data_IF_378832852027
#
_entry.id   IF_378832852027
#
_cell.length_a   1.000
_cell.length_b   1.000
_cell.length_c   1.000
_cell.angle_alpha   90.00
_cell.angle_beta   90.00
_cell.angle_gamma   90.00
#
_symmetry.space_group_name_H-M   'P 1'
#
loop_
_entity.id
_entity.type
_entity.pdbx_description
1 polymer ?
#
# COMPACT_ATOMS: atom_id res chain seq x y z
N UNK A 1 2.37 -51.54 89.72
CA UNK A 1 1.29 -52.26 89.66
C UNK A 1 1.30 -52.08 88.27
N UNK A 2 0.80 -53.53 88.20
CA UNK A 2 -0.10 -53.82 87.10
C UNK A 2 -0.23 -53.41 86.05
N UNK A 3 0.16 -53.66 84.89
CA UNK A 3 -0.31 -55.02 84.37
C UNK A 3 -1.34 -54.82 83.01
N UNK A 4 -1.38 -54.85 81.66
CA UNK A 4 -2.15 -55.71 81.22
C UNK A 4 -1.87 -55.57 79.71
N UNK A 5 -1.05 -56.58 79.26
CA UNK A 5 -1.09 -57.46 77.42
C UNK A 5 -2.59 -57.01 76.82
N UNK A 6 -2.54 -57.02 75.67
CA UNK A 6 -3.66 -58.00 74.78
C UNK A 6 -2.98 -57.70 73.24
N UNK A 7 -2.79 -58.80 73.09
CA UNK A 7 -2.69 -59.12 71.90
C UNK A 7 -3.26 -58.81 70.19
N UNK A 8 -2.73 -58.67 69.22
CA UNK A 8 -2.95 -59.36 68.04
C UNK A 8 -4.22 -58.70 67.32
N UNK A 9 -4.09 -58.20 66.11
CA UNK A 9 -4.58 -58.52 64.84
C UNK A 9 -3.96 -58.42 63.61
N UNK A 10 -3.36 -59.08 63.07
CA UNK A 10 -2.91 -58.51 60.94
C UNK A 10 -4.34 -58.69 60.83
N UNK A 11 -4.81 -57.77 60.00
CA UNK A 11 -5.06 -57.90 58.64
C UNK A 11 -4.91 -57.32 57.47
N UNK A 12 -4.41 -58.41 56.34
CA UNK A 12 -4.07 -57.87 55.48
C UNK A 12 -5.12 -57.03 54.14
N UNK A 13 -5.50 -56.14 53.78
CA UNK A 13 -5.92 -55.64 53.23
C UNK A 13 -5.26 -55.46 51.75
N UNK A 14 -5.88 -56.25 50.95
CA UNK A 14 -5.39 -56.12 49.36
C UNK A 14 -5.27 -54.61 48.86
N UNK A 15 -3.87 -54.40 48.05
CA UNK A 15 -3.73 -53.16 47.58
C UNK A 15 -5.12 -53.45 46.06
N UNK A 16 -5.57 -52.48 45.72
CA UNK A 16 -6.70 -52.36 44.67
C UNK A 16 -5.43 -51.07 43.81
N UNK A 17 -4.70 -51.67 42.56
CA UNK A 17 -3.77 -51.02 41.95
C UNK A 17 -5.17 -50.61 41.04
N UNK A 18 -5.55 -49.12 41.43
CA UNK A 18 -5.97 -48.13 40.25
C UNK A 18 -4.78 -47.73 39.04
N UNK A 19 -5.00 -48.36 37.77
CA UNK A 19 -4.33 -48.04 36.86
C UNK A 19 -5.02 -46.85 36.37
N UNK A 20 -5.10 -45.77 36.72
CA UNK A 20 -5.77 -44.74 35.92
C UNK A 20 -4.97 -44.40 34.64
N UNK A 21 -6.14 -45.22 33.73
CA UNK A 21 -5.69 -44.48 32.22
C UNK A 21 -5.33 -42.50 32.17
N UNK A 22 -4.40 -42.15 31.87
CA UNK A 22 -4.24 -41.06 31.06
C UNK A 22 -4.26 -41.10 30.10
N UNK A 23 -5.39 -40.98 29.67
CA UNK A 23 -5.68 -40.67 27.86
C UNK A 23 -5.58 -39.39 27.92
N UNK A 24 -4.10 -38.89 27.38
CA UNK A 24 -3.91 -37.85 26.94
C UNK A 24 -4.55 -37.69 25.22
N UNK A 25 -5.97 -36.92 25.55
CA UNK A 25 -6.38 -36.14 24.21
C UNK A 25 -5.43 -35.11 23.79
N UNK A 26 -4.92 -35.84 22.80
CA UNK A 26 -3.55 -34.54 21.84
C UNK A 26 -4.84 -33.62 21.76
N UNK A 27 -5.23 -32.50 22.53
CA UNK A 27 -6.09 -31.34 21.70
C UNK A 27 -5.14 -31.03 20.22
N UNK A 28 -5.51 -31.64 19.53
CA UNK A 28 -5.55 -30.72 18.12
C UNK A 28 -5.48 -29.35 17.87
N UNK A 29 -4.71 -29.05 18.19
CA UNK A 29 -4.75 -27.30 18.19
C UNK A 29 -5.19 -27.08 16.84
N UNK A 30 -6.45 -26.58 16.22
CA UNK A 30 -6.97 -26.18 15.45
C UNK A 30 -6.52 -25.20 14.63
N UNK A 31 -5.79 -24.79 13.68
CA UNK A 31 -4.75 -24.18 12.87
C UNK A 31 -5.63 -22.69 12.85
N UNK A 32 -5.94 -21.93 13.21
CA UNK A 32 -6.84 -20.92 12.95
C UNK A 32 -6.16 -21.02 11.14
N UNK A 33 -7.67 -21.01 10.51
CA UNK A 33 -7.55 -20.56 9.44
C UNK A 33 -6.91 -19.14 9.06
N UNK A 34 -5.87 -19.38 8.04
CA UNK A 34 -5.16 -18.93 7.58
C UNK A 34 -6.39 -17.53 6.80
N UNK A 35 -5.61 -16.07 6.60
CA UNK A 35 -6.53 -15.14 6.14
C UNK A 35 -6.80 -14.98 4.48
N UNK A 36 -6.50 -15.84 3.87
CA UNK A 36 -6.57 -15.83 2.74
C UNK A 36 -6.84 -17.23 2.42
N UNK A 37 -7.19 -18.11 3.15
CA UNK A 37 -8.13 -19.35 3.10
C UNK A 37 -9.69 -18.61 3.30
N UNK A 38 -9.57 -17.91 4.12
CA UNK A 38 -10.90 -16.94 4.11
C UNK A 38 -11.90 -16.28 3.04
N UNK A 39 -10.90 -16.08 2.15
CA UNK A 39 -10.88 -14.88 1.20
C UNK A 39 -10.87 -16.14 0.20
N UNK A 40 -10.54 -17.19 -0.04
CA UNK A 40 -10.90 -18.11 -1.08
C UNK A 40 -12.30 -18.73 -0.78
N UNK A 41 -12.93 -19.13 0.48
CA UNK A 41 -14.08 -19.05 0.98
C UNK A 41 -15.00 -18.21 0.80
N UNK A 42 -14.87 -17.22 0.62
CA UNK A 42 -15.51 -16.42 0.36
C UNK A 42 -15.70 -16.01 -1.45
N UNK A 43 -15.00 -16.57 -2.49
CA UNK A 43 -14.67 -16.62 -3.58
C UNK A 43 -14.65 -15.30 -4.23
N UNK A 44 -13.79 -14.11 -3.22
CA UNK A 44 -13.73 -12.77 -3.82
C UNK A 44 -12.74 -11.83 -2.91
N UNK A 45 -11.65 -11.92 -3.67
CA UNK A 45 -10.91 -10.69 -3.41
C UNK A 45 -11.22 -9.04 -3.53
N UNK A 46 -11.29 -8.60 -2.52
CA UNK A 46 -11.47 -7.10 -2.82
C UNK A 46 -10.34 -6.33 -2.33
N UNK A 47 -10.21 -5.59 -3.61
CA UNK A 47 -8.87 -4.58 -3.84
C UNK A 47 -9.40 -3.23 -4.08
N UNK A 48 -9.03 -2.05 -2.53
CA UNK A 48 -9.10 -1.16 -2.29
C UNK A 48 -7.93 -0.11 -3.19
N UNK A 49 -8.82 0.55 -4.29
CA UNK A 49 -8.33 1.25 -5.07
C UNK A 49 -8.42 2.41 -5.44
N UNK A 50 -7.67 3.53 -5.22
CA UNK A 50 -7.67 4.59 -5.28
C UNK A 50 -6.66 5.46 -6.50
N UNK A 51 -7.19 5.88 -7.31
CA UNK A 51 -6.61 6.50 -8.88
C UNK A 51 -5.52 7.33 -8.53
N UNK A 52 -4.32 7.12 -9.52
CA UNK A 52 -3.06 7.34 -9.71
C UNK A 52 -2.43 6.92 -10.74
N UNK A 53 -2.87 7.42 -11.78
CA UNK A 53 -2.24 6.65 -13.42
C UNK A 53 -0.86 7.02 -12.91
N UNK A 54 0.26 5.92 -13.58
CA UNK A 54 -0.30 4.42 -14.38
C UNK A 54 -0.22 2.94 -13.51
N UNK A 55 -0.30 3.32 -11.63
CA UNK A 55 -0.87 2.71 -10.76
C UNK A 55 -2.15 2.12 -10.90
N UNK A 56 -2.73 2.79 -10.96
CA UNK A 56 -4.07 2.34 -10.59
C UNK A 56 -5.15 3.53 -11.69
N UNK A 57 -5.83 3.22 -12.27
CA UNK A 57 -6.89 3.71 -13.36
C UNK A 57 -7.96 3.41 -13.66
N UNK A 58 -8.82 4.09 -13.48
CA UNK A 58 -10.81 3.67 -14.06
C UNK A 58 -10.92 4.35 -15.15
N UNK A 59 -11.63 3.53 -15.67
CA UNK A 59 -12.29 4.29 -17.10
C UNK A 59 -13.83 4.90 -16.66
N UNK A 60 -13.87 6.22 -16.95
CA UNK A 60 -15.36 6.90 -16.78
C UNK A 60 -16.36 6.44 -17.25
N UNK A 61 -16.23 5.55 -18.43
CA UNK A 61 -17.64 5.65 -18.97
C UNK A 61 -17.74 3.93 -18.49
N UNK A 62 -17.00 3.04 -18.40
CA UNK A 62 -17.03 1.66 -17.80
C UNK A 62 -17.02 0.98 -16.31
N UNK A 63 -16.04 2.13 -15.82
CA UNK A 63 -16.07 1.93 -14.62
C UNK A 63 -15.11 0.80 -14.47
N UNK A 64 -14.11 0.21 -15.36
CA UNK A 64 -13.29 -0.93 -15.19
C UNK A 64 -12.10 -0.64 -14.75
N UNK A 65 -11.56 -1.46 -14.14
CA UNK A 65 -10.21 -0.70 -13.14
C UNK A 65 -9.09 -1.53 -13.88
N UNK A 66 -7.75 -0.48 -14.37
CA UNK A 66 -6.50 -1.22 -15.13
C UNK A 66 -5.82 -0.17 -14.39
N UNK A 67 -3.97 -0.89 -15.18
CA UNK A 67 -3.02 0.08 -13.99
C UNK A 67 -2.31 -1.49 -13.58
N UNK A 68 -1.02 -0.81 -13.71
CA UNK A 68 -0.05 -2.27 -12.81
C UNK A 68 -0.67 -2.94 -11.85
N UNK A 69 -0.66 -2.17 -10.96
CA UNK A 69 -1.33 -2.32 -9.09
C UNK A 69 -2.96 -3.13 -9.62
N UNK A 70 -3.57 -2.55 -10.72
CA UNK A 70 -5.34 -3.60 -10.65
C UNK A 70 -4.89 -5.01 -11.34
N UNK A 71 -3.60 -5.10 -12.24
CA UNK A 71 -3.39 -6.35 -13.04
C UNK A 71 -2.73 -7.00 -11.93
N UNK A 72 -1.95 -6.57 -11.32
CA UNK A 72 -1.43 -7.28 -9.63
C UNK A 72 -2.61 -8.01 -9.10
N UNK A 73 -3.39 -7.07 -8.64
CA UNK A 73 -4.70 -7.33 -8.50
C UNK A 73 -5.28 -8.69 -8.79
N UNK A 74 -5.61 -8.16 -10.03
CA UNK A 74 -5.92 -9.58 -10.91
C UNK A 74 -5.36 -10.82 -10.75
N UNK A 75 -4.13 -10.92 -10.84
CA UNK A 75 -3.20 -12.12 -10.91
C UNK A 75 -3.04 -12.46 -9.58
N UNK A 76 -2.83 -12.10 -8.36
CA UNK A 76 -3.62 -12.37 -7.38
C UNK A 76 -4.17 -12.88 -6.84
N UNK A 77 -5.99 -12.62 -7.36
CA UNK A 77 -7.00 -13.21 -6.99
C UNK A 77 -7.02 -14.85 -7.85
N UNK A 78 -6.34 -14.44 -9.25
CA UNK A 78 -6.13 -15.62 -9.91
C UNK A 78 -5.26 -16.93 -9.42
N UNK A 79 -4.28 -16.19 -8.30
CA UNK A 79 -3.49 -17.24 -7.37
C UNK A 79 -4.60 -17.94 -6.49
N UNK A 80 -5.23 -16.93 -5.97
CA UNK A 80 -5.89 -17.41 -4.71
C UNK A 80 -7.34 -18.50 -5.42
N UNK A 81 -7.81 -18.52 -6.65
CA UNK A 81 -8.48 -19.36 -7.41
C UNK A 81 -10.28 -18.37 -6.81
N UNK A 82 -9.94 -16.98 -6.90
CA UNK A 82 -11.04 -16.15 -6.32
C UNK A 82 -11.57 -15.26 -7.68
N UNK A 83 -12.68 -14.35 -7.66
CA UNK A 83 -12.85 -13.13 -8.79
C UNK A 83 -12.08 -12.36 -7.78
N UNK A 84 -11.53 -10.76 -8.71
CA UNK A 84 -11.09 -9.26 -7.81
C UNK A 84 -12.40 -8.42 -7.88
N UNK A 85 -12.52 -7.78 -6.88
CA UNK A 85 -13.85 -6.63 -7.02
C UNK A 85 -12.54 -5.51 -6.34
N UNK A 86 -12.77 -4.61 -7.17
CA UNK A 86 -12.49 -3.52 -7.04
C UNK A 86 -13.55 -2.38 -6.37
N UNK A 87 -12.47 -2.11 -5.25
CA UNK A 87 -13.82 -0.75 -4.23
C UNK A 87 -12.91 0.55 -4.22
N UNK A 88 -14.08 1.57 -4.91
CA UNK A 88 -13.24 2.35 -5.40
C UNK A 88 -13.10 3.50 -3.67
N UNK A 89 -12.22 4.17 -3.45
CA UNK A 89 -12.03 5.06 -2.77
C UNK A 89 -10.98 6.24 -2.79
N UNK A 90 -10.45 6.93 -1.70
CA UNK A 90 -9.69 8.18 -1.82
C UNK A 90 -8.62 7.78 -0.98
N UNK A 91 -7.23 8.37 -1.41
CA UNK A 91 -6.19 8.66 -0.90
C UNK A 91 -6.47 9.01 0.69
N UNK A 92 -6.92 9.71 1.14
CA UNK A 92 -7.46 10.13 2.30
C UNK A 92 -7.96 8.96 3.18
N UNK A 93 -8.94 8.07 2.66
CA UNK A 93 -9.46 6.92 3.01
C UNK A 93 -9.01 5.81 2.82
N UNK A 94 -7.88 5.45 1.99
CA UNK A 94 -7.26 3.78 1.75
C UNK A 94 -6.67 3.08 2.94
N UNK A 95 -6.30 3.87 3.99
CA UNK A 95 -6.09 3.16 5.82
C UNK A 95 -6.96 2.78 6.39
N UNK A 96 -7.89 3.86 6.12
CA UNK A 96 -8.93 3.81 7.31
C UNK A 96 -9.94 2.63 7.11
N UNK A 97 -9.95 2.55 5.56
CA UNK A 97 -11.06 1.34 4.98
C UNK A 97 -10.85 0.56 5.00
N UNK A 98 -9.10 -0.03 4.68
CA UNK A 98 -8.33 -1.52 4.68
C UNK A 98 -8.54 -2.05 6.41
N UNK A 99 -8.28 -0.65 7.52
CA UNK A 99 -8.97 -1.45 9.28
C UNK A 99 -9.76 -1.51 9.54
N UNK A 100 -10.78 -1.02 8.28
CA UNK A 100 -12.54 -1.20 8.64
C UNK A 100 -12.78 -2.26 7.93
N UNK A 101 -11.73 -3.07 7.14
CA UNK A 101 -11.91 -4.56 6.43
C UNK A 101 -12.98 -4.04 5.80
N UNK A 102 -13.12 -3.17 4.98
CA UNK A 102 -13.63 -2.76 3.79
C UNK A 102 -12.93 -3.76 2.42
N UNK A 103 -11.84 -3.87 2.45
CA UNK A 103 -11.18 -4.86 1.31
C UNK A 103 -10.20 -5.68 2.24
N UNK A 104 -9.49 -6.09 1.58
CA UNK A 104 -8.48 -7.44 1.62
C UNK A 104 -7.18 -7.12 1.65
N UNK A 105 -6.99 -6.37 0.70
CA UNK A 105 -5.60 -5.13 0.18
C UNK A 105 -5.92 -3.92 -0.24
N UNK A 106 -5.13 -3.10 -0.75
CA UNK A 106 -5.00 -1.79 -0.37
C UNK A 106 -4.14 -1.85 -1.98
N UNK A 107 -4.38 -1.07 -2.92
CA UNK A 107 -3.24 -0.95 -4.12
C UNK A 107 -2.28 0.26 -3.87
N UNK A 108 -1.42 -0.01 -4.52
CA UNK A 108 -0.07 1.06 -4.96
C UNK A 108 -0.09 2.07 -3.17
N UNK A 109 0.00 1.52 -2.58
CA UNK A 109 0.14 2.00 -1.31
C UNK A 109 1.85 2.58 -0.79
N UNK A 110 2.24 3.87 -0.94
CA UNK A 110 3.54 3.87 -0.30
C UNK A 110 3.69 3.75 1.28
N UNK A 111 5.15 3.11 1.66
CA UNK A 111 5.70 2.13 2.54
C UNK A 111 5.82 3.31 3.58
N UNK A 112 5.08 3.62 4.12
CA UNK A 112 5.70 4.98 5.26
C UNK A 112 5.58 4.70 6.69
N UNK A 113 6.17 4.82 7.61
CA UNK A 113 6.58 4.75 8.84
C UNK A 113 4.82 4.86 9.76
N UNK A 114 4.27 5.81 9.50
CA UNK A 114 2.93 6.26 9.74
C UNK A 114 2.15 5.47 9.36
N UNK A 115 1.96 5.14 7.99
CA UNK A 115 0.96 3.97 7.92
C UNK A 115 1.19 2.46 8.57
N UNK A 116 2.55 2.27 8.53
CA UNK A 116 3.09 1.00 9.05
C UNK A 116 3.40 0.38 10.34
N UNK A 117 2.43 1.47 10.73
CA UNK A 117 1.85 1.73 12.82
C UNK A 117 0.57 1.21 12.65
N UNK A 118 -0.22 1.52 11.48
CA UNK A 118 -1.87 1.21 11.06
C UNK A 118 -1.80 0.05 10.11
N UNK A 119 -1.01 -0.37 9.25
CA UNK A 119 -1.45 -1.45 8.33
C UNK A 119 -0.32 -2.24 8.05
N UNK A 120 -0.17 -3.32 8.00
CA UNK A 120 1.21 -4.35 7.16
C UNK A 120 0.93 -3.66 5.73
N UNK A 121 1.87 -4.32 5.37
CA UNK A 121 2.57 -3.91 4.20
C UNK A 121 3.46 -5.21 3.24
N UNK A 122 3.07 -5.38 2.09
CA UNK A 122 3.29 -6.84 1.02
C UNK A 122 5.32 -5.96 0.75
N UNK A 123 5.95 -6.74 0.59
CA UNK A 123 7.38 -6.26 -0.16
C UNK A 123 6.55 -5.26 -1.35
N UNK A 124 7.69 -4.15 -1.60
CA UNK A 124 7.68 -3.33 -2.65
C UNK A 124 7.65 -3.86 -3.94
N UNK A 125 6.42 -3.81 -4.81
CA UNK A 125 6.27 -3.96 -6.42
C UNK A 125 7.55 -3.05 -7.07
N UNK A 126 7.38 -1.95 -6.63
CA UNK A 126 8.42 -1.10 -6.70
C UNK A 126 8.76 0.19 -6.28
N UNK A 127 9.84 0.90 -6.43
CA UNK A 127 10.28 2.60 -5.78
C UNK A 127 10.09 3.56 -6.33
N UNK A 128 9.79 4.45 -6.14
CA UNK A 128 10.00 5.70 -6.77
C UNK A 128 10.14 7.15 -5.67
N UNK A 129 10.75 8.05 -6.57
CA UNK A 129 11.15 9.01 -5.62
C UNK A 129 9.76 10.49 -5.50
N UNK A 130 9.77 11.20 -4.74
CA UNK A 130 8.49 12.32 -5.02
C UNK A 130 9.52 13.55 -5.56
N UNK A 131 8.78 13.89 -6.85
CA UNK A 131 9.64 14.63 -7.83
C UNK A 131 8.59 16.06 -8.22
N UNK A 132 8.71 17.40 -8.50
CA UNK A 132 8.26 18.47 -8.83
C UNK A 132 8.27 18.77 -10.36
N UNK A 133 6.84 18.88 -11.13
CA UNK A 133 7.24 19.74 -12.60
C UNK A 133 6.29 20.81 -12.40
N UNK A 134 6.91 21.61 -13.23
CA UNK A 134 6.83 22.72 -13.50
C UNK A 134 6.85 23.68 -14.50
N UNK A 135 6.27 24.81 -15.36
CA UNK A 135 6.21 25.56 -16.20
C UNK A 135 8.22 25.99 -16.32
N UNK A 136 8.83 25.71 -16.99
CA UNK A 136 10.54 26.11 -17.06
C UNK A 136 10.89 27.38 -17.24
N UNK A 137 9.50 28.34 -17.76
CA UNK A 137 9.45 29.78 -18.19
C UNK A 137 8.95 30.72 -16.68
N UNK A 138 8.57 29.34 -15.75
CA UNK A 138 7.71 30.51 -14.55
C UNK A 138 8.59 31.19 -13.79
N UNK A 139 8.61 32.88 -13.88
CA UNK A 139 9.52 33.85 -13.36
C UNK A 139 9.54 33.43 -11.88
N UNK A 140 9.08 32.86 -11.45
CA UNK A 140 8.67 32.46 -9.44
C UNK A 140 10.23 31.38 -8.80
N UNK A 141 10.30 30.23 -10.14
CA UNK A 141 11.24 29.41 -9.99
C UNK A 141 12.23 29.98 -10.47
N UNK A 142 13.43 30.12 -10.25
CA UNK A 142 15.08 30.04 -10.75
C UNK A 142 15.31 28.98 -11.66
N UNK A 143 16.16 29.67 -12.58
CA UNK A 143 16.94 28.47 -13.41
C UNK A 143 17.61 27.69 -12.48
N UNK A 144 17.75 26.72 -12.99
CA UNK A 144 18.48 25.78 -12.33
C UNK A 144 18.00 25.36 -10.66
N UNK A 145 17.04 25.60 -10.57
CA UNK A 145 16.43 25.32 -9.22
C UNK A 145 16.87 23.18 -9.07
N UNK A 146 17.31 23.15 -7.97
CA UNK A 146 17.77 22.01 -7.63
C UNK A 146 17.04 20.93 -6.43
N UNK A 147 16.59 22.10 -5.52
CA UNK A 147 16.32 21.78 -4.16
C UNK A 147 14.92 21.97 -3.89
N UNK A 148 14.09 21.75 -2.53
CA UNK A 148 13.29 22.12 -2.03
C UNK A 148 13.32 23.48 -1.97
N UNK A 149 14.06 23.80 -0.98
CA UNK A 149 14.42 25.03 -0.59
C UNK A 149 14.64 26.44 -2.23
N UNK A 150 15.16 26.26 -3.27
CA UNK A 150 15.04 26.58 -3.97
C UNK A 150 13.63 27.04 -4.60
N UNK A 151 12.58 26.35 -4.63
CA UNK A 151 10.83 26.59 -4.87
C UNK A 151 9.97 27.18 -3.63
N UNK A 152 10.38 26.94 -2.26
CA UNK A 152 10.16 27.12 -0.98
C UNK A 152 9.75 28.40 -0.44
N UNK A 153 9.02 29.64 -1.65
CA UNK A 153 9.41 31.10 -1.81
C UNK A 153 7.85 31.58 -1.32
N UNK A 154 7.57 32.51 -1.22
CA UNK A 154 6.31 33.15 -1.05
C UNK A 154 5.47 33.88 -2.23
N UNK A 155 4.53 33.15 -2.21
CA UNK A 155 3.73 33.59 -3.59
C UNK A 155 4.05 32.18 -4.75
N UNK A 156 4.59 31.54 -4.43
CA UNK A 156 5.12 30.23 -4.90
C UNK A 156 3.52 28.51 -4.56
N UNK A 157 2.69 28.24 -5.64
CA UNK A 157 1.82 27.49 -5.13
C UNK A 157 2.24 26.34 -5.72
N UNK A 158 1.97 24.78 -4.89
CA UNK A 158 2.35 23.64 -5.18
C UNK A 158 0.72 22.91 -4.95
N UNK A 159 0.74 22.44 -6.33
CA UNK A 159 -0.15 21.32 -6.60
C UNK A 159 -0.50 19.97 -6.11
N UNK A 160 -1.04 19.50 -5.24
CA UNK A 160 -0.71 18.02 -4.79
C UNK A 160 -1.97 17.57 -4.67
N UNK A 161 -1.99 16.05 -4.83
CA UNK A 161 -3.49 15.02 -4.32
C UNK A 161 -3.12 14.80 -2.98
N UNK A 162 -3.98 14.94 -2.65
CA UNK A 162 -4.99 14.93 -1.17
C UNK A 162 -4.63 13.61 -0.49
N UNK A 163 -4.30 13.46 1.10
CA UNK A 163 -3.67 12.30 2.02
C UNK A 163 -2.94 11.32 1.16
N UNK A 164 -1.91 11.52 0.51
CA UNK A 164 -1.45 11.22 -0.54
C UNK A 164 0.63 11.52 0.26
N UNK A 165 1.32 10.29 -0.10
CA UNK A 165 2.39 10.26 0.72
C UNK A 165 3.26 11.66 0.13
N UNK A 166 3.01 12.19 -1.08
CA UNK A 166 3.66 13.28 -1.55
C UNK A 166 2.88 14.68 -0.85
N UNK A 167 1.53 14.66 -0.03
CA UNK A 167 1.38 15.87 0.34
C UNK A 167 2.06 15.72 1.62
N UNK A 168 1.62 14.79 2.14
CA UNK A 168 2.82 14.75 3.86
C UNK A 168 3.79 15.22 3.72
N UNK A 169 4.72 14.67 2.62
CA UNK A 169 6.69 15.06 2.56
C UNK A 169 6.17 16.43 2.30
N UNK A 170 5.73 16.94 1.18
CA UNK A 170 6.08 18.61 0.73
C UNK A 170 5.56 19.02 1.60
N UNK A 171 4.46 18.87 2.42
CA UNK A 171 3.69 20.15 3.35
C UNK A 171 4.93 20.38 4.74
N UNK A 172 5.46 19.05 4.79
CA UNK A 172 6.29 19.06 6.26
C UNK A 172 7.58 20.25 5.70
N UNK A 173 8.09 19.76 4.18
CA UNK A 173 8.86 20.28 3.92
C UNK A 173 9.31 22.28 3.54
N UNK A 174 8.27 22.42 3.12
CA UNK A 174 7.87 23.82 2.58
C UNK A 174 7.10 24.81 3.76
N UNK A 175 7.80 25.57 3.75
CA UNK A 175 7.43 26.79 5.13
C UNK A 175 6.42 28.42 4.33
N UNK A 176 7.01 28.59 3.42
CA UNK A 176 7.28 29.93 2.96
C UNK A 176 6.00 29.93 1.72
N UNK A 177 5.76 28.73 0.35
CA UNK A 177 5.25 28.29 -0.18
C UNK A 177 3.81 28.03 0.44
N UNK A 178 3.10 27.96 -0.64
CA UNK A 178 1.41 27.55 -0.63
C UNK A 178 1.46 26.11 -0.89
N UNK A 179 0.49 25.21 -0.04
CA UNK A 179 0.28 23.53 -1.12
C UNK A 179 -1.29 23.32 -0.77
N UNK A 180 -1.53 23.71 -2.22
CA UNK A 180 -3.29 23.32 -2.78
C UNK A 180 -3.04 22.28 -2.81
N UNK A 181 -3.89 21.26 -1.55
CA UNK A 181 -4.50 20.20 -1.66
C UNK A 181 -5.61 19.49 -2.43
N UNK A 182 -5.64 18.49 -3.65
CA UNK A 182 -6.53 19.04 -4.71
C UNK A 182 -7.35 17.14 -4.20
N UNK A 183 -8.83 17.15 -4.92
CA UNK A 183 -8.65 15.65 -4.60
C UNK A 183 -8.24 14.86 -5.88
N UNK A 184 -8.06 14.93 -6.52
CA UNK A 184 -7.87 13.78 -7.87
C UNK A 184 -6.64 14.12 -8.78
N UNK A 185 -6.04 13.41 -9.72
CA UNK A 185 -4.76 13.37 -10.23
C UNK A 185 -4.72 14.93 -11.30
N UNK A 186 -5.95 14.58 -12.25
CA UNK A 186 -6.52 15.80 -13.27
C UNK A 186 -6.49 17.11 -12.50
N UNK A 187 -7.46 17.10 -11.33
CA UNK A 187 -7.51 18.43 -10.57
C UNK A 187 -6.01 19.06 -10.24
N UNK A 188 -5.18 18.19 -9.87
CA UNK A 188 -3.29 18.76 -9.55
C UNK A 188 -2.79 19.25 -10.94
N UNK A 189 -3.19 18.62 -12.03
CA UNK A 189 -2.56 19.26 -13.28
C UNK A 189 -3.36 19.92 -14.01
N UNK A 190 -4.14 20.29 -13.95
CA UNK A 190 -5.29 21.22 -14.43
C UNK A 190 -4.71 22.44 -13.54
N UNK A 191 -4.46 22.42 -12.47
CA UNK A 191 -4.17 23.65 -11.72
C UNK A 191 -2.70 24.20 -12.27
N UNK A 192 -2.29 23.10 -12.49
CA UNK A 192 -0.49 23.63 -12.60
C UNK A 192 -0.89 24.22 -14.44
N UNK A 193 -1.64 23.30 -15.70
CA UNK A 193 -1.50 23.75 -16.53
C UNK A 193 -2.75 25.04 -17.23
N UNK A 194 -3.38 25.50 -15.99
CA UNK A 194 -4.16 26.57 -16.17
C UNK A 194 -3.52 27.76 -15.48
N UNK A 195 -2.21 27.43 -14.93
CA UNK A 195 -1.14 28.61 -13.96
C UNK A 195 -2.11 29.30 -12.37
N UNK A 196 -3.09 28.11 -12.08
CA UNK A 196 -3.58 28.65 -10.65
C UNK A 196 -2.46 27.83 -9.50
N UNK A 197 -2.39 26.61 -10.36
CA UNK A 197 -0.82 26.51 -9.32
C UNK A 197 0.80 26.55 -10.25
N UNK A 198 2.09 27.01 -9.63
CA UNK A 198 3.26 26.71 -9.99
C UNK A 198 3.86 25.41 -10.21
N UNK A 199 3.56 24.51 -9.47
CA UNK A 199 4.50 23.56 -9.43
C UNK A 199 3.10 22.25 -9.11
N UNK A 200 3.31 21.33 -9.73
CA UNK A 200 2.96 19.73 -9.27
C UNK A 200 3.57 19.17 -8.61
N UNK A 201 3.52 17.72 -7.70
CA UNK A 201 3.92 17.85 -6.68
C UNK A 201 3.16 16.03 -6.83
N UNK A 202 4.70 15.48 -7.42
CA UNK A 202 3.59 14.20 -7.07
C UNK A 202 5.20 12.83 -7.53
N UNK A 203 4.94 12.03 -7.92
CA UNK A 203 5.92 10.43 -8.11
C UNK A 203 6.63 11.01 -9.65
N UNK A 204 8.02 10.74 -9.10
CA UNK A 204 8.80 11.11 -10.18
C UNK A 204 8.42 10.47 -12.01
N UNK A 205 7.98 9.45 -11.99
CA UNK A 205 7.25 8.49 -12.95
C UNK A 205 6.23 8.60 -13.94
N UNK A 206 5.06 9.64 -12.54
CA UNK A 206 3.95 10.68 -13.07
C UNK A 206 4.42 12.22 -13.47
N UNK A 207 5.47 12.80 -13.07
CA UNK A 207 5.71 13.89 -13.53
C UNK A 207 6.76 13.69 -14.91
N UNK A 208 7.28 12.24 -15.24
CA UNK A 208 7.31 12.15 -16.29
C UNK A 208 7.02 11.83 -17.40
N UNK A 209 5.76 11.33 -17.38
CA UNK A 209 4.54 11.08 -18.14
C UNK A 209 3.44 12.46 -18.03
N UNK A 210 4.00 13.60 -17.31
CA UNK A 210 2.99 14.79 -17.25
C UNK A 210 4.41 15.60 -18.29
N UNK A 211 5.72 15.12 -18.07
CA UNK A 211 6.13 16.44 -19.07
C UNK A 211 6.80 15.98 -20.13
N UNK A 212 6.72 14.57 -20.39
CA UNK A 212 6.29 13.74 -22.61
C UNK A 212 5.09 14.61 -22.67
N UNK A 213 4.05 14.60 -21.71
CA UNK A 213 2.64 14.50 -22.64
C UNK A 213 2.76 16.65 -22.59
N UNK A 214 3.71 17.11 -21.95
CA UNK A 214 3.49 18.64 -22.26
C UNK A 214 5.09 19.29 -22.80
N UNK A 215 5.91 19.08 -23.63
CA UNK A 215 7.16 18.83 -23.90
C UNK A 215 7.77 20.38 -24.37
N UNK A 216 6.52 21.18 -24.62
CA UNK A 216 7.24 22.43 -24.80
C UNK A 216 7.48 23.20 -24.14
N UNK A 217 7.03 23.17 -22.24
CA UNK A 217 6.77 23.89 -21.41
C UNK A 217 7.31 23.30 -20.16
N UNK A 218 6.93 22.14 -20.04
CA UNK A 218 6.99 21.69 -18.71
C UNK A 218 8.84 20.87 -18.71
N UNK A 219 8.79 21.05 -17.23
CA UNK A 219 10.47 20.28 -16.94
C UNK A 219 9.91 19.54 -15.37
N UNK A 220 10.72 18.33 -15.11
CA UNK A 220 10.54 17.25 -14.24
C UNK A 220 11.86 18.11 -13.14
N UNK A 221 11.74 18.48 -11.67
CA UNK A 221 12.41 18.41 -10.88
C UNK A 221 13.20 17.02 -9.61
N UNK A 222 13.84 16.54 -10.09
CA UNK A 222 14.12 15.88 -8.39
C UNK A 222 15.02 16.07 -7.58
N UNK A 223 14.27 16.53 -6.58
CA UNK A 223 15.41 17.42 -5.47
C UNK A 223 16.55 16.66 -4.93
N UNK A 224 17.43 17.41 -4.76
CA UNK A 224 18.40 17.33 -3.81
C UNK A 224 18.83 17.94 -3.18
N UNK A 225 18.84 17.26 -1.19
CA UNK A 225 18.59 16.16 -1.46
C UNK A 225 16.93 15.09 -1.54
N UNK A 226 16.90 14.12 -1.94
CA UNK A 226 15.47 13.87 -2.51
C UNK A 226 14.39 14.32 -1.32
N UNK A 227 13.39 14.59 -1.02
CA UNK A 227 12.53 14.61 -0.49
C UNK A 227 11.81 13.69 0.35
N UNK A 228 11.89 13.00 -0.93
CA UNK A 228 11.21 10.93 0.01
C UNK A 228 11.84 10.11 -1.45
N UNK A 229 12.38 8.59 -1.08
CA UNK A 229 12.03 7.91 -1.77
C UNK A 229 11.42 6.61 -0.96
N UNK A 230 10.84 5.77 -1.60
CA UNK A 230 9.52 5.02 -1.03
C UNK A 230 8.94 3.90 -2.01
N UNK A 231 9.48 2.82 -1.33
CA UNK A 231 8.79 1.53 -1.79
C UNK A 231 7.46 1.62 -1.92
N UNK A 232 6.67 1.32 -2.96
CA UNK A 232 4.94 1.32 -3.17
C UNK A 232 4.56 -0.32 -3.40
N UNK A 233 3.43 -0.97 -2.55
CA UNK A 233 3.05 -2.05 -2.10
C UNK A 233 2.06 -2.35 -1.97
N UNK A 234 1.50 -3.54 -1.96
CA UNK A 234 0.57 -3.82 -1.29
C UNK A 234 0.15 -3.27 0.00
N UNK A 235 -1.39 -2.65 0.50
CA UNK A 235 -1.44 -2.29 2.17
C UNK A 235 -1.93 -3.88 2.51
N UNK A 236 -1.80 -4.23 3.28
CA UNK A 236 -2.77 -5.51 4.05
C UNK A 236 -2.99 -5.08 5.40
N UNK A 237 -4.07 -5.83 5.59
CA UNK A 237 -4.48 -5.93 6.93
C UNK A 237 -3.65 -5.91 8.06
N UNK A 238 -3.67 -5.03 9.33
CA UNK A 238 -2.81 -5.04 10.24
C UNK A 238 -2.51 -6.21 11.31
N UNK A 239 -3.57 -6.92 11.02
CA UNK A 239 -3.66 -8.67 11.98
C UNK A 239 -3.34 -9.64 10.94
N UNK A 240 -2.90 -9.19 9.81
CA UNK A 240 -2.28 -10.36 9.23
C UNK A 240 -1.14 -11.79 9.99
N UNK A 241 -1.41 -12.79 9.99
CA UNK A 241 0.00 -13.28 10.36
C UNK A 241 0.57 -13.75 9.27
N UNK A 242 2.58 -13.75 10.20
CA UNK A 242 3.62 -13.80 8.98
C UNK A 242 3.36 -14.55 7.77
N UNK A 243 2.93 -16.02 7.75
CA UNK A 243 2.83 -16.91 7.16
C UNK A 243 1.67 -16.23 5.71
N UNK A 244 0.53 -15.44 6.16
CA UNK A 244 -0.27 -14.54 5.07
C UNK A 244 0.42 -13.73 4.66
N UNK A 245 1.08 -12.44 5.06
CA UNK A 245 2.15 -11.66 4.59
C UNK A 245 3.18 -12.51 3.52
N UNK A 246 3.22 -13.47 3.70
CA UNK A 246 4.82 -14.36 2.93
C UNK A 246 3.80 -14.82 1.55
N UNK A 247 2.63 -14.81 2.00
CA UNK A 247 1.47 -15.64 0.64
C UNK A 247 1.90 -14.42 -0.79
N UNK A 248 1.72 -13.57 -0.13
CA UNK A 248 1.81 -11.81 -0.99
C UNK A 248 2.66 -11.70 -1.45
N UNK A 249 3.96 -11.73 0.04
CA UNK A 249 5.26 -11.04 -1.02
C UNK A 249 6.21 -12.31 -1.33
N UNK A 250 5.95 -13.37 -1.51
CA UNK A 250 5.85 -15.09 -2.90
C UNK A 250 5.90 -14.49 -3.85
N UNK A 251 4.17 -13.93 -4.07
CA UNK A 251 4.04 -13.91 -5.22
C UNK A 251 4.40 -12.68 -5.74
N UNK A 252 4.83 -11.62 -5.41
CA UNK A 252 5.14 -10.35 -5.77
C UNK A 252 6.45 -10.61 -6.17
N UNK A 253 8.00 -10.88 -4.91
CA UNK A 253 8.94 -11.77 -5.75
C UNK A 253 9.08 -12.09 -6.81
N UNK A 254 8.36 -13.37 -7.21
CA UNK A 254 8.62 -13.79 -9.07
C UNK A 254 8.11 -12.87 -9.81
N UNK A 255 6.69 -12.04 -9.12
CA UNK A 255 6.70 -11.43 -10.50
C UNK A 255 7.74 -9.96 -10.49
N UNK A 256 8.72 -9.67 -9.33
CA UNK A 256 9.70 -8.51 -9.73
C UNK A 256 10.97 -9.35 -10.25
N UNK A 257 10.88 -10.69 -9.93
CA UNK A 257 11.99 -11.04 -9.84
C UNK A 257 12.40 -11.60 -11.96
N UNK A 258 11.13 -11.95 -12.03
CA UNK A 258 11.24 -12.25 -13.63
C UNK A 258 11.02 -10.82 -14.51
N UNK A 259 10.62 -10.17 -14.07
CA UNK A 259 10.56 -8.57 -15.29
C UNK A 259 9.26 -8.24 -15.09
N UNK A 260 8.28 -9.31 -14.55
CA UNK A 260 6.89 -9.31 -15.21
C UNK A 260 6.27 -7.62 -14.59
N UNK A 261 6.56 -7.31 -13.65
CA UNK A 261 6.03 -6.12 -12.77
C UNK A 261 6.57 -4.55 -14.03
N UNK A 262 7.92 -4.75 -14.49
CA UNK A 262 8.22 -3.77 -15.25
C UNK A 262 8.18 -3.72 -17.00
N UNK A 263 7.30 -5.16 -17.19
CA UNK A 263 6.30 -5.06 -18.59
C UNK A 263 4.96 -4.75 -18.14
N UNK A 264 4.70 -5.05 -16.81
CA UNK A 264 2.87 -4.41 -16.52
C UNK A 264 3.24 -2.69 -16.23
N UNK A 265 4.25 -1.81 -15.78
CA UNK A 265 4.64 -1.09 -15.32
C UNK A 265 4.44 0.16 -17.24
N UNK A 266 5.44 -0.95 -18.24
CA UNK A 266 5.54 -0.45 -19.41
C UNK A 266 4.61 -0.35 -20.50
N UNK A 267 3.26 -1.55 -19.78
CA UNK A 267 1.94 -1.25 -20.62
C UNK A 267 1.10 -0.32 -20.14
N UNK A 268 1.02 -0.30 -18.56
CA UNK A 268 0.21 1.34 -17.82
C UNK A 268 0.47 2.49 -18.55
N UNK A 269 1.93 2.46 -18.69
CA UNK A 269 2.78 3.96 -19.48
C UNK A 269 2.38 4.31 -20.59
N UNK A 270 2.02 2.91 -21.45
CA UNK A 270 1.94 3.56 -23.07
C UNK A 270 0.14 2.91 -23.32
N UNK A 271 -0.51 3.18 -22.23
CA UNK A 271 -1.89 3.42 -22.32
C UNK A 271 -2.39 4.64 -21.53
N UNK A 272 -1.53 5.26 -20.30
CA UNK A 272 -1.91 6.64 -20.28
C UNK A 272 -1.56 7.62 -21.28
N UNK A 273 -0.51 7.03 -22.20
CA UNK A 273 -0.17 8.00 -23.27
C UNK A 273 -0.30 7.98 -24.42
N UNK A 274 -1.81 7.34 -24.62
CA UNK A 274 -2.34 6.91 -25.95
C UNK A 274 -3.78 7.39 -25.63
N UNK A 275 -4.20 7.32 -23.90
CA UNK A 275 -5.13 7.98 -24.39
C UNK A 275 -5.23 9.62 -23.62
N UNK A 276 -4.17 10.19 -23.74
CA UNK A 276 -3.59 11.32 -23.56
C UNK A 276 -3.52 12.43 -24.98
N UNK A 277 -3.73 11.41 -26.16
CA UNK A 277 -4.05 11.94 -27.46
C UNK A 277 -5.69 11.84 -28.36
#
# INVERSE_FOLDING_TARGET
MLSKLITSALRALPALALMGGLSATAAQAETAEGYWQGVQKAGVLRCGAAVAPPYVMRDPATGEYSGFFADLCKEFAEVLKVKPEFVDTTWDNIVAGLQAGKWDLSLALNRTPARAMAVQFSIPAMEYQISLAYNKNNPKIAAGAASVADIDKAGVTLAVMSGTAQDKAISAAVKNATVMRLPGNDETRLAVTSKRADILVDASDTNQLFTQSNPDWAVALNPTPALAKQGVAFGLPHNLSAADVEVVDIFLEEKVATGHVDELIKKAVDDVLKGAK
#
